data_IF_849191010581
#
_entry.id   IF_849191010581
#
_cell.length_a   1.000
_cell.length_b   1.000
_cell.length_c   1.000
_cell.angle_alpha   90.00
_cell.angle_beta   90.00
_cell.angle_gamma   90.00
#
_symmetry.space_group_name_H-M   'P 1'
#
loop_
_entity.id
_entity.type
_entity.pdbx_description
1 polymer ?
#
# COMPACT_ATOMS: atom_id res chain seq x y z
N UNK A 1 -8.20 -32.66 0.38
CA UNK A 1 -7.59 -31.47 -0.09
C UNK A 1 -7.45 -31.05 -1.27
N UNK A 2 -7.41 -29.50 -1.66
CA UNK A 2 -7.33 -28.95 -2.78
C UNK A 2 -6.49 -28.08 -3.46
N UNK A 3 -5.41 -27.93 -4.35
CA UNK A 3 -4.44 -27.13 -4.71
C UNK A 3 -5.11 -26.00 -5.53
N UNK A 4 -4.91 -24.86 -4.59
CA UNK A 4 -5.59 -23.93 -5.57
C UNK A 4 -3.82 -23.23 -5.90
N UNK A 5 -4.08 -22.56 -7.69
CA UNK A 5 -2.88 -21.97 -8.06
C UNK A 5 -3.32 -20.84 -8.52
N UNK A 6 -2.49 -19.79 -8.25
CA UNK A 6 -2.68 -18.40 -8.81
C UNK A 6 -1.66 -17.93 -9.90
N UNK A 7 -2.13 -17.11 -10.64
CA UNK A 7 -1.58 -17.10 -12.13
C UNK A 7 -1.39 -15.35 -11.46
N UNK A 8 0.18 -15.18 -11.72
CA UNK A 8 0.62 -13.85 -11.29
C UNK A 8 0.90 -12.80 -12.30
N UNK A 9 0.15 -11.74 -11.90
CA UNK A 9 0.07 -10.36 -13.23
C UNK A 9 1.27 -10.52 -14.01
N UNK A 10 1.53 -10.55 -15.19
CA UNK A 10 2.67 -10.38 -16.07
C UNK A 10 2.76 -9.13 -15.79
N UNK A 11 3.83 -8.75 -15.13
CA UNK A 11 4.67 -7.30 -14.73
C UNK A 11 5.70 -7.10 -16.37
N UNK A 12 5.45 -5.64 -16.29
CA UNK A 12 5.71 -4.64 -17.07
C UNK A 12 7.09 -4.84 -17.04
N UNK A 13 7.61 -5.19 -16.27
CA UNK A 13 9.32 -4.62 -15.80
C UNK A 13 9.81 -6.21 -15.56
N UNK A 14 10.70 -6.64 -16.04
CA UNK A 14 11.63 -8.41 -15.67
C UNK A 14 12.46 -8.13 -14.36
N UNK A 15 12.99 -6.96 -13.64
CA UNK A 15 13.55 -7.16 -12.48
C UNK A 15 13.03 -6.91 -11.75
N UNK A 16 11.81 -6.00 -11.75
CA UNK A 16 10.54 -6.41 -10.66
C UNK A 16 9.72 -7.79 -10.99
N UNK A 17 9.81 -8.51 -11.92
CA UNK A 17 9.40 -9.49 -11.43
C UNK A 17 10.01 -11.14 -11.05
N UNK A 18 11.55 -10.64 -11.01
CA UNK A 18 11.95 -11.51 -9.95
C UNK A 18 12.20 -11.21 -8.52
N UNK A 19 11.95 -9.63 -8.36
CA UNK A 19 11.54 -9.54 -7.04
C UNK A 19 10.47 -9.55 -6.48
N UNK A 20 9.77 -9.27 -7.26
CA UNK A 20 8.08 -9.88 -6.73
C UNK A 20 7.94 -10.89 -6.76
N UNK A 21 8.54 -12.03 -6.46
CA UNK A 21 8.41 -13.09 -6.49
C UNK A 21 8.35 -13.36 -5.02
N UNK A 22 9.31 -12.95 -4.55
CA UNK A 22 9.52 -13.45 -2.62
C UNK A 22 8.82 -12.20 -2.01
N UNK A 23 7.71 -11.25 -2.39
CA UNK A 23 7.07 -10.38 -1.90
C UNK A 23 5.60 -11.13 -2.16
N UNK A 24 5.31 -11.57 -3.45
CA UNK A 24 4.14 -12.22 -3.43
C UNK A 24 3.80 -13.35 -2.67
N UNK A 25 5.00 -14.07 -2.20
CA UNK A 25 5.01 -15.28 -1.85
C UNK A 25 4.87 -15.10 -0.27
N UNK A 26 5.79 -14.42 0.27
CA UNK A 26 5.44 -13.31 1.69
C UNK A 26 3.67 -12.92 2.22
N UNK A 27 3.65 -12.16 0.81
CA UNK A 27 1.97 -12.47 1.23
C UNK A 27 1.14 -13.39 0.48
N UNK A 28 0.65 -14.23 0.09
CA UNK A 28 0.25 -15.17 -0.03
C UNK A 28 0.33 -16.21 1.55
N UNK A 29 1.49 -16.10 1.73
CA UNK A 29 1.81 -16.73 2.98
C UNK A 29 0.79 -16.35 4.37
N UNK A 30 1.00 -14.83 4.36
CA UNK A 30 -0.23 -14.23 4.91
C UNK A 30 -1.47 -14.54 5.20
N UNK A 31 -1.49 -14.41 3.66
CA UNK A 31 -3.11 -14.38 3.22
C UNK A 31 -3.44 -16.08 3.53
N UNK A 32 -2.92 -16.54 3.46
CA UNK A 32 -3.44 -18.87 3.48
C UNK A 32 -3.52 -18.80 4.69
N UNK A 33 -2.58 -18.36 5.73
CA UNK A 33 -3.12 -17.99 7.05
C UNK A 33 -4.12 -17.66 8.00
N UNK A 34 -4.97 -16.82 6.62
CA UNK A 34 -6.24 -15.88 7.56
C UNK A 34 -7.42 -16.40 6.82
N UNK A 35 -7.13 -17.23 5.77
CA UNK A 35 -8.25 -18.34 5.51
C UNK A 35 -9.43 -19.02 6.76
N UNK A 36 -10.99 -19.31 5.93
CA UNK A 36 -11.65 -19.32 7.08
C UNK A 36 -10.83 -21.25 7.00
N UNK A 37 -10.68 -22.01 6.18
CA UNK A 37 -9.55 -23.19 6.79
C UNK A 37 -8.19 -22.53 6.00
N UNK A 38 -7.43 -22.31 7.09
CA UNK A 38 -5.72 -21.92 6.76
C UNK A 38 -4.69 -22.82 5.60
N UNK A 39 -4.44 -22.46 4.88
CA UNK A 39 -3.88 -22.93 3.66
C UNK A 39 -2.24 -23.22 3.83
N UNK A 40 -1.89 -24.38 3.63
CA UNK A 40 -0.64 -24.79 3.76
C UNK A 40 0.01 -25.03 2.53
N UNK A 41 1.85 -25.11 2.57
CA UNK A 41 2.63 -25.84 1.38
C UNK A 41 2.90 -24.28 0.24
N UNK A 42 2.83 -23.42 0.60
CA UNK A 42 2.70 -21.94 -0.23
C UNK A 42 4.15 -22.22 -0.64
N UNK A 43 3.96 -21.97 -2.17
CA UNK A 43 4.86 -22.44 -3.13
C UNK A 43 4.93 -21.89 -4.76
N UNK A 44 5.59 -21.73 -5.37
CA UNK A 44 6.19 -21.29 -6.78
C UNK A 44 6.02 -23.17 -7.10
N UNK A 45 4.76 -22.78 -8.34
CA UNK A 45 5.01 -24.34 -9.32
C UNK A 45 4.80 -23.56 -10.84
N UNK A 46 5.60 -24.97 -11.64
CA UNK A 46 5.54 -24.39 -13.07
C UNK A 46 4.53 -25.64 -13.86
N UNK A 47 3.79 -24.90 -14.62
CA UNK A 47 2.74 -26.09 -15.04
C UNK A 47 2.72 -25.64 -16.46
N UNK A 48 2.54 -26.27 -17.55
CA UNK A 48 2.54 -26.10 -19.09
C UNK A 48 4.31 -25.18 -19.53
N UNK A 49 5.27 -24.72 -18.44
CA UNK A 49 6.11 -23.63 -19.04
C UNK A 49 5.58 -22.42 -18.42
N UNK A 50 4.85 -22.37 -17.50
CA UNK A 50 4.13 -20.80 -16.99
C UNK A 50 4.31 -21.05 -15.55
N UNK A 51 4.64 -20.04 -15.09
CA UNK A 51 4.84 -19.50 -13.26
C UNK A 51 3.72 -19.13 -12.58
N UNK A 52 3.33 -20.18 -11.64
CA UNK A 52 2.28 -19.87 -10.81
C UNK A 52 2.49 -20.14 -9.57
N UNK A 53 2.07 -19.42 -8.27
CA UNK A 53 1.79 -19.85 -7.34
C UNK A 53 0.83 -20.53 -6.55
N UNK A 54 1.08 -21.85 -5.39
CA UNK A 54 0.34 -22.65 -5.05
C UNK A 54 -0.32 -22.39 -3.19
N UNK A 55 -1.27 -22.66 -3.12
CA UNK A 55 -1.31 -23.10 -1.19
C UNK A 55 -1.91 -24.18 -1.75
N UNK A 56 -2.03 -25.08 -0.45
CA UNK A 56 -2.78 -26.16 -0.36
C UNK A 56 -3.85 -26.38 0.72
N UNK A 57 -5.23 -26.20 0.41
CA UNK A 57 -6.33 -26.21 1.47
C UNK A 57 -6.93 -27.08 1.89
N UNK A 58 -7.62 -27.11 2.92
CA UNK A 58 -8.05 -28.57 3.49
C UNK A 58 -9.08 -29.31 2.65
N UNK A 59 -10.24 -28.01 2.06
CA UNK A 59 -11.22 -27.62 1.39
C UNK A 59 -11.63 -26.51 0.23
N UNK A 60 -12.12 -27.07 -0.75
CA UNK A 60 -12.15 -26.04 -1.64
C UNK A 60 -12.58 -24.98 -1.20
N UNK A 61 -12.05 -23.60 -1.81
CA UNK A 61 -12.23 -22.45 -1.00
C UNK A 61 -13.90 -21.85 -1.16
N UNK A 62 -13.96 -21.35 -0.23
CA UNK A 62 -15.41 -20.68 -0.08
C UNK A 62 -15.26 -19.12 -0.48
N UNK A 63 -16.46 -18.59 -0.76
CA UNK A 63 -16.54 -17.30 -1.12
C UNK A 63 -15.50 -15.85 -0.33
N UNK A 64 -15.40 -16.34 1.36
CA UNK A 64 -14.48 -15.60 2.10
C UNK A 64 -12.96 -16.01 1.54
N UNK A 65 -12.55 -17.30 1.48
CA UNK A 65 -11.36 -17.61 0.66
C UNK A 65 -11.11 -16.99 -0.33
N UNK A 66 -12.06 -17.04 -1.40
CA UNK A 66 -11.45 -16.47 -2.26
C UNK A 66 -11.47 -14.52 -2.35
N UNK A 67 -12.51 -14.07 -1.53
CA UNK A 67 -12.04 -12.92 -1.30
C UNK A 67 -10.66 -12.11 -0.94
N UNK A 68 -10.38 -12.99 -0.07
CA UNK A 68 -9.01 -13.02 0.81
C UNK A 68 -8.17 -13.15 -0.72
N UNK A 69 -7.86 -14.44 -1.04
CA UNK A 69 -7.30 -14.58 -2.47
C UNK A 69 -6.97 -13.52 -3.57
N UNK A 70 -8.63 -13.00 -3.73
CA UNK A 70 -8.28 -11.98 -5.20
C UNK A 70 -7.99 -10.60 -4.42
N UNK A 71 -7.72 -10.46 -3.34
CA UNK A 71 -7.36 -9.15 -3.15
C UNK A 71 -5.56 -9.48 -2.84
N UNK A 72 -4.90 -10.59 -3.50
CA UNK A 72 -3.62 -10.25 -3.55
C UNK A 72 -3.16 -9.64 -4.83
N UNK A 73 -1.84 -8.93 -3.84
CA UNK A 73 -1.58 -7.35 -4.90
C UNK A 73 -0.98 -7.92 -6.54
N UNK A 74 -0.60 -9.00 -6.53
CA UNK A 74 -0.16 -10.14 -7.75
C UNK A 74 -0.88 -10.42 -8.71
N UNK A 75 -2.12 -11.15 -7.93
CA UNK A 75 -3.11 -12.38 -8.56
C UNK A 75 -3.85 -11.94 -9.86
N UNK A 76 -3.45 -12.08 -11.00
CA UNK A 76 -4.27 -12.19 -12.10
C UNK A 76 -5.55 -12.83 -12.02
N UNK A 77 -5.36 -14.27 -12.41
CA UNK A 77 -6.08 -15.42 -12.43
C UNK A 77 -6.30 -16.23 -11.42
N UNK A 78 -6.92 -16.82 -10.40
CA UNK A 78 -7.38 -18.14 -9.69
C UNK A 78 -8.12 -19.45 -10.20
N UNK A 79 -6.74 -20.69 -9.83
CA UNK A 79 -7.64 -21.74 -10.36
C UNK A 79 -7.70 -22.75 -9.26
N UNK A 80 -8.56 -23.95 -9.09
CA UNK A 80 -8.03 -25.03 -8.55
C UNK A 80 -7.61 -26.16 -9.49
N UNK A 81 -6.63 -26.74 -8.85
CA UNK A 81 -5.69 -27.58 -9.99
C UNK A 81 -6.72 -28.92 -9.51
N UNK A 82 -6.67 -29.83 -10.70
CA UNK A 82 -7.49 -31.12 -11.01
C UNK A 82 -6.73 -32.07 -11.72
N UNK A 83 -5.42 -32.72 -11.20
CA UNK A 83 -4.58 -33.48 -12.04
C UNK A 83 -3.89 -32.49 -12.53
N UNK A 84 -3.92 -32.66 -13.96
CA UNK A 84 -3.37 -31.51 -15.12
C UNK A 84 -4.26 -30.86 -15.56
N UNK A 85 -5.55 -30.83 -14.90
CA UNK A 85 -6.45 -29.54 -15.54
C UNK A 85 -6.20 -28.04 -14.48
N UNK A 86 -6.79 -26.98 -14.76
CA UNK A 86 -6.58 -25.79 -14.13
C UNK A 86 -8.50 -25.22 -14.44
N UNK A 87 -8.87 -25.63 -13.52
CA UNK A 87 -10.47 -25.02 -13.16
C UNK A 87 -10.40 -23.67 -12.75
N UNK A 88 -11.12 -23.13 -13.82
CA UNK A 88 -11.22 -21.45 -13.60
C UNK A 88 -12.13 -21.23 -11.30
N UNK A 89 -11.02 -20.25 -10.73
CA UNK A 89 -11.90 -19.75 -9.85
C UNK A 89 -12.61 -18.24 -10.06
N UNK A 90 -13.67 -17.85 -9.76
CA UNK A 90 -14.22 -16.91 -9.42
C UNK A 90 -13.17 -15.82 -8.58
N UNK A 91 -12.51 -14.73 -9.80
CA UNK A 91 -12.02 -13.46 -9.03
C UNK A 91 -12.71 -12.35 -8.36
N UNK A 92 -12.83 -12.57 -7.44
CA UNK A 92 -14.13 -11.22 -6.40
C UNK A 92 -13.12 -10.01 -6.12
N UNK A 93 -12.77 -9.56 -7.37
CA UNK A 93 -12.21 -8.05 -6.83
C UNK A 93 -13.17 -6.95 -7.07
N UNK A 94 -13.39 -6.58 -5.54
CA UNK A 94 -14.28 -4.92 -5.49
C UNK A 94 -13.39 -4.14 -5.86
N UNK A 95 -12.97 -3.57 -6.86
CA UNK A 95 -12.51 -2.23 -7.34
C UNK A 95 -13.18 -1.13 -7.45
N UNK A 96 -13.11 -0.43 -6.68
CA UNK A 96 -13.68 0.80 -6.88
C UNK A 96 -13.65 1.40 -8.31
N UNK A 97 -12.06 1.70 -8.64
CA UNK A 97 -11.43 2.29 -9.95
C UNK A 97 -11.02 1.16 -10.75
N UNK A 98 -10.49 1.52 -11.59
CA UNK A 98 -9.78 1.14 -12.79
C UNK A 98 -8.22 1.01 -12.52
N UNK A 99 -7.80 -0.15 -13.07
CA UNK A 99 -5.93 0.50 -12.58
C UNK A 99 -5.39 1.34 -13.56
N UNK A 100 -5.62 2.06 -14.17
CA UNK A 100 -5.46 3.13 -14.69
C UNK A 100 -5.67 4.63 -13.96
N UNK A 101 -6.20 4.58 -12.98
CA UNK A 101 -5.87 5.24 -11.70
C UNK A 101 -4.46 5.63 -11.28
N UNK A 102 -3.84 4.54 -11.22
CA UNK A 102 -2.09 4.34 -10.46
C UNK A 102 -1.22 4.72 -12.07
N UNK A 103 -1.76 4.44 -13.10
CA UNK A 103 -0.86 3.95 -14.19
C UNK A 103 -0.51 5.28 -14.99
N UNK A 104 -1.75 6.37 -14.54
CA UNK A 104 -1.15 7.64 -15.73
C UNK A 104 0.07 8.42 -15.33
N UNK A 105 0.24 8.51 -14.20
CA UNK A 105 1.38 9.37 -13.56
C UNK A 105 2.27 9.10 -13.70
N UNK A 106 3.20 9.33 -14.73
CA UNK A 106 4.49 9.05 -15.37
C UNK A 106 5.59 10.21 -14.77
N UNK A 107 6.35 10.34 -13.61
CA UNK A 107 7.54 11.01 -13.30
C UNK A 107 8.68 9.98 -12.64
N UNK A 108 9.73 10.68 -12.83
CA UNK A 108 10.72 10.12 -11.77
C UNK A 108 10.96 9.49 -10.96
N UNK A 109 11.29 8.59 -10.04
CA UNK A 109 10.99 8.18 -8.40
C UNK A 109 9.92 7.67 -8.35
N UNK A 110 8.63 7.64 -9.05
CA UNK A 110 7.45 6.78 -8.97
C UNK A 110 8.06 5.59 -8.45
N UNK A 111 7.03 5.51 -7.52
CA UNK A 111 7.21 4.41 -6.87
C UNK A 111 6.17 3.05 -7.45
N UNK A 112 6.35 1.92 -7.79
CA UNK A 112 5.76 0.71 -8.50
C UNK A 112 4.20 0.49 -7.70
N UNK A 113 3.20 0.83 -8.82
CA UNK A 113 1.74 0.94 -8.27
C UNK A 113 1.41 -0.86 -7.99
N UNK A 114 2.49 -1.69 -8.30
CA UNK A 114 1.93 -3.05 -8.22
C UNK A 114 2.95 -3.49 -6.39
N UNK A 115 3.93 -2.72 -6.21
CA UNK A 115 4.74 -2.72 -5.02
C UNK A 115 3.94 -1.72 -3.81
N UNK A 116 3.57 -0.76 -4.06
CA UNK A 116 2.60 -0.05 -3.26
C UNK A 116 1.48 -0.50 -2.84
N UNK A 117 0.91 -1.60 -3.71
CA UNK A 117 -0.69 -2.02 -3.57
C UNK A 117 0.03 -3.47 -2.42
N UNK A 118 1.30 -4.11 -2.97
CA UNK A 118 1.31 -5.24 -2.50
C UNK A 118 1.85 -5.13 -0.49
N UNK A 119 2.32 -3.23 -0.22
CA UNK A 119 2.47 -3.11 0.81
C UNK A 119 0.97 -2.59 1.61
N UNK A 120 0.05 -2.61 0.82
CA UNK A 120 -0.97 -1.96 1.70
C UNK A 120 -2.08 -3.10 1.83
N UNK A 121 -1.68 -4.53 0.96
CA UNK A 121 -2.50 -5.77 1.17
C UNK A 121 -1.33 -6.71 2.56
N UNK A 122 -0.24 -6.50 2.63
CA UNK A 122 0.73 -6.51 3.71
C UNK A 122 0.24 -6.03 4.92
N UNK A 123 -0.43 -4.52 5.11
CA UNK A 123 -0.25 -3.84 6.40
C UNK A 123 -1.65 -4.60 6.64
N UNK A 124 -2.87 -4.42 5.93
CA UNK A 124 -3.91 -4.98 6.04
C UNK A 124 -4.12 -6.66 6.56
N UNK A 125 -3.34 -7.65 6.24
CA UNK A 125 -3.02 -9.06 6.47
C UNK A 125 -2.50 -9.04 8.02
N UNK A 126 -1.78 -7.90 8.35
CA UNK A 126 -1.03 -7.64 9.64
C UNK A 126 -1.83 -7.35 10.51
N UNK A 127 -3.46 -6.72 10.05
CA UNK A 127 -4.23 -6.09 11.16
C UNK A 127 -4.90 -7.34 11.74
N UNK A 128 -4.90 -7.26 13.03
CA UNK A 128 -6.25 -8.40 13.88
C UNK A 128 -6.99 -8.38 13.88
N UNK A 129 -7.95 -6.96 13.40
CA UNK A 129 -9.12 -6.89 13.39
C UNK A 129 -9.68 -5.75 12.29
N UNK A 130 -10.18 -6.31 11.02
CA UNK A 130 -10.24 -5.44 9.91
C UNK A 130 -11.62 -4.45 10.42
N UNK A 131 -11.67 -3.30 9.99
CA UNK A 131 -12.79 -2.28 9.84
C UNK A 131 -13.08 -2.03 8.22
N UNK A 132 -13.99 -2.08 8.13
CA UNK A 132 -14.08 -2.11 6.25
C UNK A 132 -14.96 -0.34 6.47
N UNK A 133 -14.70 0.73 5.26
CA UNK A 133 -13.36 0.50 4.74
C UNK A 133 -12.29 0.78 5.78
N UNK A 134 -10.96 0.53 5.46
CA UNK A 134 -10.11 0.65 6.34
C UNK A 134 -9.54 2.25 5.42
N UNK A 135 -8.90 2.81 6.60
CA UNK A 135 -8.36 4.28 6.64
C UNK A 135 -7.08 4.04 6.60
N UNK A 136 -6.08 4.70 5.58
CA UNK A 136 -5.04 4.70 4.75
C UNK A 136 -4.01 6.24 5.24
N UNK A 137 -3.33 6.20 6.25
CA UNK A 137 -2.23 7.22 5.86
C UNK A 137 -1.22 7.25 5.20
N UNK A 138 -0.96 8.56 4.52
CA UNK A 138 0.67 8.23 3.62
C UNK A 138 1.01 9.60 4.06
N UNK A 139 2.06 9.26 5.19
CA UNK A 139 2.59 10.74 5.43
C UNK A 139 3.77 11.40 4.62
N UNK A 140 3.97 10.82 3.72
CA UNK A 140 5.03 11.05 2.74
C UNK A 140 4.38 10.96 1.40
N UNK A 141 3.38 11.44 1.22
CA UNK A 141 2.71 11.07 0.06
C UNK A 141 3.04 11.36 -1.49
N UNK A 142 4.39 12.15 -1.75
CA UNK A 142 4.31 12.44 -2.85
C UNK A 142 3.36 13.00 -4.05
N UNK A 143 3.32 12.32 -4.99
CA UNK A 143 2.23 12.31 -6.28
C UNK A 143 1.26 11.35 -5.89
N UNK A 144 0.67 10.99 -4.43
CA UNK A 144 -0.23 10.26 -4.43
C UNK A 144 -0.35 9.01 -4.60
N UNK A 145 0.53 8.14 -5.05
CA UNK A 145 0.32 6.25 -5.22
C UNK A 145 -0.23 5.91 -4.50
N UNK A 146 0.13 5.64 -2.77
CA UNK A 146 -0.68 5.34 -2.22
C UNK A 146 -2.04 5.52 -2.03
N UNK A 147 -2.13 6.96 -2.28
CA UNK A 147 -3.59 7.51 -2.10
C UNK A 147 -4.28 6.69 -3.12
N UNK A 148 -4.12 6.56 -4.23
CA UNK A 148 -4.66 6.17 -5.43
C UNK A 148 -5.01 4.56 -5.51
N UNK A 149 -4.26 3.93 -4.50
CA UNK A 149 -4.34 2.34 -4.84
C UNK A 149 -4.86 2.18 -3.60
N UNK A 150 -5.02 2.88 -2.49
CA UNK A 150 -6.06 2.68 -0.95
C UNK A 150 -7.73 2.88 -1.71
N UNK A 151 -7.39 3.91 -2.49
CA UNK A 151 -9.25 4.67 -3.31
C UNK A 151 -9.34 3.39 -4.38
N UNK A 152 -8.35 2.70 -4.75
CA UNK A 152 -9.10 1.61 -5.57
C UNK A 152 -9.45 0.15 -4.96
N UNK A 153 -9.11 0.19 -3.92
CA UNK A 153 -9.38 -1.05 -2.76
C UNK A 153 -10.24 -0.42 -2.51
N UNK A 154 -11.09 0.79 -2.31
CA UNK A 154 -12.27 1.38 -1.69
C UNK A 154 -11.80 1.40 -0.51
N UNK A 155 -11.13 1.84 0.14
CA UNK A 155 -10.70 2.54 1.37
C UNK A 155 -10.71 3.97 1.57
N UNK A 156 -10.67 4.41 3.06
CA UNK A 156 -10.05 5.60 2.93
C UNK A 156 -9.00 6.17 2.80
N UNK A 157 -8.68 7.78 1.56
CA UNK A 157 -7.37 7.71 1.94
C UNK A 157 -6.74 8.71 2.69
N UNK A 158 -5.75 9.05 3.50
CA UNK A 158 -5.07 10.34 3.58
C UNK A 158 -3.44 10.89 3.27
N UNK A 159 -3.20 11.50 2.69
CA UNK A 159 -1.90 12.29 2.57
C UNK A 159 -1.07 13.31 3.13
N UNK A 160 -0.17 13.49 3.48
CA UNK A 160 0.80 14.44 3.80
C UNK A 160 1.62 14.49 2.86
N UNK A 161 2.19 15.77 1.99
CA UNK A 161 3.18 16.15 1.10
C UNK A 161 3.59 17.56 1.84
N UNK A 162 5.16 17.76 1.74
CA UNK A 162 5.89 18.99 2.34
C UNK A 162 5.83 19.65 1.08
N UNK A 163 6.08 19.04 -0.38
CA UNK A 163 6.03 20.06 -1.09
C UNK A 163 4.67 20.84 -2.05
N UNK A 164 4.68 21.78 -2.36
CA UNK A 164 3.39 22.39 -3.05
C UNK A 164 3.34 21.53 -4.27
N UNK A 165 4.05 21.68 -5.20
CA UNK A 165 3.92 20.78 -6.16
C UNK A 165 3.12 19.75 -6.69
N UNK A 166 3.89 18.42 -5.60
CA UNK A 166 3.35 17.76 -5.47
C UNK A 166 1.90 16.91 -4.80
N UNK A 167 2.11 18.21 -4.24
CA UNK A 167 0.67 18.10 -3.21
C UNK A 167 -0.45 18.23 -4.04
N UNK A 168 -0.21 19.44 -5.00
CA UNK A 168 -2.04 20.08 -5.97
C UNK A 168 -1.27 19.09 -6.90
N UNK A 169 -0.70 18.57 -7.18
CA UNK A 169 -0.49 17.57 -8.77
C UNK A 169 -1.32 16.39 -8.30
N UNK A 170 -1.71 16.16 -7.11
CA UNK A 170 -2.39 14.62 -6.51
C UNK A 170 -3.43 15.17 -6.61
N UNK A 171 -4.38 16.55 -6.34
CA UNK A 171 -4.97 16.91 -6.42
C UNK A 171 -5.85 17.36 -7.82
N UNK A 172 -5.31 17.29 -8.44
CA UNK A 172 -5.45 18.34 -9.58
C UNK A 172 -6.02 16.78 -10.34
N UNK A 173 -5.14 15.99 -10.76
CA UNK A 173 -5.05 14.63 -11.19
C UNK A 173 -6.50 14.04 -11.07
N UNK A 174 -6.60 13.74 -9.43
CA UNK A 174 -7.57 12.94 -8.86
C UNK A 174 -8.97 13.57 -9.40
N UNK A 175 -9.43 14.59 -9.16
CA UNK A 175 -10.20 15.85 -9.88
C UNK A 175 -10.75 15.35 -11.25
N UNK A 176 -9.29 15.78 -12.00
CA UNK A 176 -9.56 15.30 -13.18
C UNK A 176 -10.00 13.93 -13.95
N UNK A 177 -9.46 12.77 -13.32
CA UNK A 177 -9.81 11.44 -13.34
C UNK A 177 -11.44 11.49 -12.41
N UNK A 178 -12.06 11.65 -11.73
CA UNK A 178 -13.23 11.55 -11.21
C UNK A 178 -14.17 12.27 -12.02
N UNK A 179 -13.69 13.68 -12.93
CA UNK A 179 -14.48 14.00 -13.82
C UNK A 179 -14.51 13.59 -15.11
N UNK A 180 -13.42 12.35 -15.54
CA UNK A 180 -12.90 11.96 -17.06
C UNK A 180 -14.36 10.28 -17.32
N UNK A 181 -13.95 9.91 -15.54
CA UNK A 181 -14.73 8.42 -15.29
C UNK A 181 -15.94 8.73 -14.77
N UNK A 182 -16.42 10.12 -14.60
CA UNK A 182 -17.92 9.94 -14.66
C UNK A 182 -18.81 9.92 -13.01
N UNK A 183 -17.62 10.43 -12.51
CA UNK A 183 -17.75 9.83 -10.64
C UNK A 183 -19.03 10.98 -10.18
N UNK A 184 -19.62 11.07 -9.41
CA UNK A 184 -20.42 12.01 -8.94
C UNK A 184 -19.10 12.65 -7.65
N UNK A 185 -19.32 13.46 -7.18
CA UNK A 185 -17.90 14.09 -6.09
C UNK A 185 -18.02 15.36 -5.85
N UNK A 186 -17.36 15.92 -4.56
CA UNK A 186 -17.57 16.97 -4.12
C UNK A 186 -15.75 17.44 -4.07
N UNK A 187 -15.44 18.43 -4.24
CA UNK A 187 -13.96 19.16 -3.66
C UNK A 187 -14.57 20.43 -2.69
N UNK A 188 -13.51 19.96 -1.40
CA UNK A 188 -13.39 21.30 -0.58
C UNK A 188 -12.34 21.40 -0.45
N UNK A 189 -12.25 22.68 -0.88
CA UNK A 189 -10.45 22.92 -1.05
C UNK A 189 -10.34 23.82 0.19
N UNK A 190 -9.70 24.11 1.36
CA UNK A 190 -9.26 24.94 2.26
C UNK A 190 -8.14 24.98 2.90
N UNK A 191 -7.94 26.14 4.25
CA UNK A 191 -6.81 25.78 4.79
C UNK A 191 -7.04 25.21 6.18
N UNK A 192 -6.74 23.84 6.52
CA UNK A 192 -6.71 23.66 7.81
C UNK A 192 -5.92 23.90 8.09
N UNK A 193 -5.39 24.59 9.63
CA UNK A 193 -4.38 25.16 10.39
C UNK A 193 -3.01 26.21 9.42
N UNK A 194 -4.12 26.47 8.56
CA UNK A 194 -3.08 27.27 7.91
C UNK A 194 -2.80 26.72 6.61
N UNK A 195 -3.21 25.26 6.56
CA UNK A 195 -2.30 24.16 5.55
C UNK A 195 -2.84 24.18 4.19
N UNK A 196 -2.61 24.43 3.01
CA UNK A 196 -3.75 23.78 1.60
C UNK A 196 -4.07 22.44 2.06
N UNK A 197 -5.46 21.83 1.88
CA UNK A 197 -6.05 21.05 2.13
C UNK A 197 -7.20 20.72 1.33
N UNK A 198 -6.67 19.79 0.15
CA UNK A 198 -7.78 19.06 -0.87
C UNK A 198 -8.99 18.10 -0.23
N UNK A 199 -10.09 18.19 0.09
CA UNK A 199 -11.00 17.00 0.57
C UNK A 199 -11.40 16.59 -0.61
N UNK A 200 -11.78 15.29 -1.02
CA UNK A 200 -12.52 14.67 -1.74
C UNK A 200 -13.82 14.00 -1.20
N UNK A 201 -14.90 14.52 -1.28
CA UNK A 201 -15.58 12.66 -1.19
C UNK A 201 -16.05 12.41 -2.73
N UNK A 202 -16.80 11.24 -3.10
CA UNK A 202 -16.66 10.24 -4.21
C UNK A 202 -17.59 9.31 -4.06
N UNK A 203 -18.51 9.01 -5.42
CA UNK A 203 -19.16 7.20 -5.54
C UNK A 203 -20.03 7.81 -7.10
N UNK A 204 -19.98 6.47 -7.64
CA UNK A 204 -20.75 5.86 -8.52
C UNK A 204 -22.07 6.63 -8.82
N UNK A 205 -22.63 6.69 -7.91
CA UNK A 205 -24.46 7.05 -7.50
C UNK A 205 -24.69 8.39 -6.73
N UNK A 206 -25.63 9.08 -7.12
CA UNK A 206 -25.87 9.61 -6.32
C UNK A 206 -25.96 10.12 -4.69
N UNK A 207 -27.07 9.30 -4.60
CA UNK A 207 -27.52 8.49 -3.53
C UNK A 207 -25.99 7.96 -2.42
N UNK A 208 -25.58 7.10 -3.03
CA UNK A 208 -23.86 7.00 -2.40
C UNK A 208 -23.28 7.99 -1.88
N UNK A 209 -22.90 9.25 -2.91
CA UNK A 209 -22.04 10.27 -2.44
C UNK A 209 -22.63 10.34 -1.12
N UNK A 210 -24.44 10.72 -0.79
CA UNK A 210 -25.03 11.26 0.04
C UNK A 210 -24.80 10.45 1.49
N UNK A 211 -24.93 9.28 1.21
CA UNK A 211 -24.87 8.28 2.10
C UNK A 211 -23.80 7.58 2.93
N UNK A 212 -22.59 6.91 1.75
CA UNK A 212 -21.36 6.42 2.06
C UNK A 212 -20.20 6.66 1.02
N UNK A 213 -20.17 7.93 0.64
CA UNK A 213 -19.19 8.45 -0.41
C UNK A 213 -17.70 7.77 0.34
N UNK A 214 -16.60 7.31 -0.66
CA UNK A 214 -15.38 7.39 -0.97
C UNK A 214 -14.76 8.57 -0.43
N UNK A 215 -13.66 8.04 0.40
CA UNK A 215 -12.83 10.15 0.76
C UNK A 215 -11.36 9.57 0.14
N UNK A 216 -11.06 10.82 -0.37
CA UNK A 216 -9.40 10.95 -0.65
C UNK A 216 -9.07 12.38 0.16
N UNK A 217 -8.07 12.30 1.17
CA UNK A 217 -7.69 14.03 1.55
C UNK A 217 -5.90 14.08 0.68
N UNK A 218 -6.37 15.11 0.69
CA UNK A 218 -4.41 15.42 0.35
C UNK A 218 -4.26 16.71 1.00
N UNK A 219 -3.12 17.12 2.27
CA UNK A 219 -2.50 18.24 2.94
C UNK A 219 -0.77 18.72 2.37
N UNK A 220 -0.99 19.57 2.26
CA UNK A 220 0.21 20.18 1.86
C UNK A 220 0.59 20.54 3.41
N UNK A 221 1.45 19.66 3.78
CA UNK A 221 2.29 20.01 5.14
C UNK A 221 3.35 19.51 5.82
N UNK A 222 3.85 19.46 7.02
CA UNK A 222 4.59 18.85 7.41
C UNK A 222 4.05 17.65 8.33
N UNK A 223 4.48 16.51 7.84
CA UNK A 223 4.11 15.23 8.29
C UNK A 223 4.00 14.75 10.16
N UNK A 224 5.18 15.26 10.69
CA UNK A 224 5.57 15.69 12.22
C UNK A 224 3.57 16.21 12.74
N UNK A 225 2.93 17.37 12.05
CA UNK A 225 1.87 17.53 12.62
C UNK A 225 0.44 17.13 12.22
N UNK A 226 0.89 15.93 11.56
CA UNK A 226 -0.28 14.88 10.62
C UNK A 226 -1.71 14.89 11.89
N UNK A 227 -1.07 14.72 13.29
CA UNK A 227 -2.19 14.27 13.96
C UNK A 227 -3.43 16.01 13.99
N UNK A 228 -2.89 17.11 14.25
CA UNK A 228 -3.48 18.33 14.02
C UNK A 228 -4.40 18.07 12.58
N UNK A 229 -3.97 17.81 11.83
CA UNK A 229 -4.66 17.55 10.28
C UNK A 229 -5.64 16.87 10.63
N UNK A 230 -5.42 15.50 11.05
CA UNK A 230 -6.54 14.71 11.00
C UNK A 230 -7.15 13.45 11.86
N UNK A 231 -6.67 14.26 13.12
CA UNK A 231 -7.16 13.85 14.47
C UNK A 231 -6.11 12.50 15.13
N UNK A 232 -5.90 11.99 16.00
CA UNK A 232 -5.54 10.72 17.17
C UNK A 232 -6.33 9.66 16.89
N UNK A 233 -5.63 8.54 16.77
CA UNK A 233 -6.77 7.16 16.23
C UNK A 233 -7.51 6.79 15.26
N UNK A 234 -7.14 7.89 14.21
CA UNK A 234 -7.99 8.08 13.38
C UNK A 234 -7.92 6.47 12.56
N UNK A 235 -6.53 6.54 11.99
CA UNK A 235 -6.45 5.34 10.91
C UNK A 235 -5.91 4.07 11.35
N UNK A 236 -6.21 2.97 10.58
CA UNK A 236 -6.12 1.59 10.49
C UNK A 236 -4.86 1.06 9.79
N UNK A 237 -3.83 1.79 9.11
CA UNK A 237 -2.73 2.13 8.70
C UNK A 237 -1.56 3.01 7.90
N UNK A 238 -0.61 3.22 8.84
CA UNK A 238 -0.04 4.36 8.50
C UNK A 238 1.00 3.96 7.31
N UNK A 239 0.93 4.10 6.31
CA UNK A 239 1.92 3.28 5.11
C UNK A 239 2.82 5.02 4.15
N UNK A 240 4.30 4.44 4.36
CA UNK A 240 5.16 5.67 3.94
C UNK A 240 6.48 5.30 2.72
N UNK A 241 6.24 5.15 1.81
CA UNK A 241 7.69 5.15 0.97
C UNK A 241 8.61 5.96 1.36
N UNK A 242 9.66 6.14 1.99
CA UNK A 242 10.23 6.64 2.53
C UNK A 242 11.63 7.47 1.67
N UNK A 243 11.91 9.18 1.24
CA UNK A 243 12.77 9.16 0.51
C UNK A 243 14.11 8.51 0.08
N UNK A 244 14.79 8.27 -0.79
CA UNK A 244 15.95 7.63 -1.04
C UNK A 244 17.15 7.90 -0.61
N UNK A 245 17.04 9.03 -0.70
CA UNK A 245 18.22 10.04 -0.47
C UNK A 245 18.88 10.11 -1.88
N UNK A 246 18.88 9.95 -3.05
CA UNK A 246 19.00 10.25 -4.10
C UNK A 246 18.97 10.99 -4.73
N UNK A 247 20.20 12.24 -5.00
CA UNK A 247 19.95 13.74 -5.53
C UNK A 247 19.85 13.18 -6.80
N UNK A 248 18.95 14.02 -7.55
CA UNK A 248 18.68 14.04 -8.47
C UNK A 248 18.97 15.81 -8.50
N UNK A 249 20.14 15.86 -8.95
CA UNK A 249 20.74 16.89 -9.63
C UNK A 249 19.97 18.36 -9.41
N UNK A 250 20.31 19.48 -8.93
CA UNK A 250 20.24 20.91 -8.80
C UNK A 250 18.80 21.51 -8.63
N UNK A 251 18.35 22.08 -7.47
CA UNK A 251 17.67 23.45 -7.83
C UNK A 251 18.21 23.87 -6.88
N UNK A 252 18.96 24.82 -7.18
CA UNK A 252 19.57 26.17 -6.47
C UNK A 252 18.36 26.78 -6.13
N UNK A 253 18.45 27.10 -4.64
CA UNK A 253 17.92 27.92 -3.70
C UNK A 253 16.49 27.18 -2.76
N UNK A 254 16.87 26.94 -1.36
CA UNK A 254 15.90 27.24 -0.35
C UNK A 254 16.03 26.39 0.20
N UNK A 255 17.11 25.88 1.73
CA UNK A 255 16.49 24.89 2.80
C UNK A 255 15.26 23.82 2.79
N UNK A 256 14.93 23.45 1.30
CA UNK A 256 14.97 22.15 1.75
C UNK A 256 16.28 21.31 2.30
N UNK A 257 16.38 21.08 3.83
CA UNK A 257 17.20 20.36 4.36
C UNK A 257 17.01 18.50 4.20
N UNK A 258 18.10 18.12 2.97
CA UNK A 258 17.82 16.99 2.97
C UNK A 258 17.81 15.60 4.40
N UNK A 259 16.81 15.40 4.57
CA UNK A 259 16.24 15.09 6.24
C UNK A 259 16.54 13.28 5.56
N UNK A 260 18.07 13.11 6.21
CA UNK A 260 18.39 11.51 5.84
C UNK A 260 16.59 11.02 6.32
N UNK A 261 16.28 9.73 6.20
CA UNK A 261 15.47 8.76 6.58
C UNK A 261 15.56 8.45 7.95
N UNK A 262 16.74 8.52 8.76
CA UNK A 262 16.86 8.86 9.82
C UNK A 262 16.31 9.84 10.76
N UNK A 263 16.46 11.12 10.12
CA UNK A 263 15.88 12.43 10.87
C UNK A 263 14.95 12.61 10.51
N UNK A 264 14.29 12.09 9.36
CA UNK A 264 12.98 11.74 9.27
C UNK A 264 11.78 11.50 10.08
N UNK A 265 12.42 10.14 10.66
CA UNK A 265 12.08 8.95 11.20
C UNK A 265 11.73 9.51 12.97
N UNK A 266 12.79 9.87 13.40
CA UNK A 266 13.16 10.63 14.69
C UNK A 266 12.01 11.81 14.76
N UNK A 267 11.73 12.68 13.69
CA UNK A 267 11.03 14.13 14.04
C UNK A 267 9.63 13.38 13.75
N UNK A 268 9.02 12.38 13.19
CA UNK A 268 7.56 12.16 12.09
C UNK A 268 6.98 10.71 13.24
N UNK A 269 7.81 9.97 13.41
CA UNK A 269 7.13 8.46 14.06
C UNK A 269 6.28 8.78 15.29
N UNK A 270 6.84 9.62 16.54
CA UNK A 270 5.82 10.22 17.58
C UNK A 270 4.32 10.35 16.89
N UNK A 271 4.13 11.52 15.37
CA UNK A 271 2.74 12.14 15.19
C UNK A 271 2.31 10.43 14.51
N UNK A 272 2.89 9.72 13.73
CA UNK A 272 2.21 8.75 12.63
C UNK A 272 1.89 8.04 13.86
N UNK A 273 2.79 7.90 15.16
CA UNK A 273 1.96 6.85 16.04
C UNK A 273 0.42 7.32 16.85
N UNK A 274 0.54 8.60 16.96
CA UNK A 274 -0.63 9.30 17.40
C UNK A 274 -1.78 9.08 16.34
N UNK A 275 -1.75 9.36 14.93
CA UNK A 275 -2.00 8.74 13.95
C UNK A 275 -3.15 7.55 14.46
N UNK A 276 -2.62 6.92 14.07
CA UNK A 276 -2.69 5.08 14.29
C UNK A 276 -3.47 4.86 15.01
N UNK A 277 -5.15 3.95 15.25
CA UNK A 277 -5.24 3.75 16.65
C UNK A 277 -4.40 2.59 17.32
N UNK A 278 -4.85 1.82 18.39
CA UNK A 278 -4.29 0.71 18.87
C UNK A 278 -4.12 -0.33 17.76
N UNK A 279 -3.32 -1.42 17.75
CA UNK A 279 -3.63 -2.31 16.65
C UNK A 279 -3.41 -2.08 15.52
N UNK A 280 -3.32 -0.51 15.06
CA UNK A 280 -2.87 -0.54 13.80
C UNK A 280 -1.78 -0.60 13.55
N UNK A 281 -1.31 0.01 12.35
CA UNK A 281 -0.47 -1.24 11.54
C UNK A 281 0.81 0.27 10.89
N UNK A 282 1.89 0.14 10.92
CA UNK A 282 2.87 1.05 10.53
C UNK A 282 3.57 0.63 9.25
N UNK A 283 3.39 0.75 7.82
CA UNK A 283 4.22 -0.20 6.86
C UNK A 283 5.30 0.68 6.30
N UNK A 284 6.79 0.67 6.32
CA UNK A 284 7.59 1.54 5.48
C UNK A 284 8.62 1.01 4.58
N UNK A 285 8.77 1.40 3.50
CA UNK A 285 9.81 1.24 2.98
C UNK A 285 10.95 2.26 2.58
N UNK A 286 12.14 1.63 2.42
CA UNK A 286 13.55 2.34 2.54
C UNK A 286 14.08 1.97 1.42
N UNK A 287 15.17 2.78 1.54
CA UNK A 287 16.49 2.34 0.33
C UNK A 287 17.61 1.76 1.38
N UNK A 288 17.74 0.64 1.76
CA UNK A 288 18.61 -0.22 2.91
C UNK A 288 19.89 0.19 2.66
N UNK A 289 20.47 0.51 1.78
CA UNK A 289 22.33 1.44 2.03
C UNK A 289 21.83 2.87 2.72
N UNK A 290 20.90 3.24 2.94
CA UNK A 290 20.75 4.58 3.66
C UNK A 290 20.31 4.78 5.19
N UNK A 291 19.86 3.16 5.43
CA UNK A 291 19.68 3.30 6.97
C UNK A 291 19.33 1.29 6.86
N UNK A 292 20.63 0.59 7.72
CA UNK A 292 20.49 -0.65 8.13
C UNK A 292 19.02 -1.11 8.54
N UNK A 293 18.73 -2.51 8.31
CA UNK A 293 17.36 -2.67 9.07
C UNK A 293 17.57 -2.68 10.50
N UNK A 294 18.79 -3.00 11.23
CA UNK A 294 18.70 -3.15 12.33
C UNK A 294 18.11 -1.91 13.22
N UNK A 295 18.79 -0.93 12.95
CA UNK A 295 18.92 0.54 13.13
C UNK A 295 17.27 1.06 12.88
N UNK A 296 16.25 0.75 11.65
CA UNK A 296 15.66 1.12 11.23
C UNK A 296 14.63 0.83 12.53
N UNK A 297 14.91 -0.76 12.82
CA UNK A 297 13.50 -1.27 13.97
C UNK A 297 13.98 -0.92 15.74
N UNK A 298 15.79 -0.27 15.36
CA UNK A 298 15.73 0.30 16.91
C UNK A 298 14.61 1.60 16.91
N UNK A 299 14.84 2.26 16.00
CA UNK A 299 14.14 3.48 15.95
C UNK A 299 12.46 3.32 16.33
N UNK A 300 11.82 2.40 15.57
CA UNK A 300 10.22 2.06 15.72
C UNK A 300 10.52 1.14 16.79
N UNK A 301 11.23 0.47 17.64
CA UNK A 301 11.11 0.18 18.63
C UNK A 301 11.05 1.49 19.90
N UNK A 302 11.68 2.09 19.97
CA UNK A 302 12.14 3.65 20.41
C UNK A 302 11.02 4.53 20.27
N UNK A 303 10.35 4.40 19.60
CA UNK A 303 8.74 4.91 19.30
C UNK A 303 7.53 4.27 19.60
N UNK A 304 7.73 3.39 20.29
CA UNK A 304 6.56 2.28 20.54
C UNK A 304 6.04 1.86 19.44
N UNK A 305 6.59 1.28 18.60
CA UNK A 305 6.08 0.48 17.62
C UNK A 305 6.66 -1.02 17.87
N UNK A 306 5.88 -2.30 17.51
CA UNK A 306 6.62 -3.99 17.55
C UNK A 306 6.77 -4.47 16.20
N UNK A 307 7.81 -3.86 15.85
CA UNK A 307 8.31 -4.54 14.26
C UNK A 307 7.82 -5.97 14.39
N UNK A 308 7.41 -6.49 13.12
CA UNK A 308 7.02 -8.03 12.47
C UNK A 308 7.93 -8.75 12.47
N UNK A 309 8.96 -9.39 12.72
CA UNK A 309 10.30 -10.81 12.31
C UNK A 309 9.79 -11.79 12.24
N UNK A 310 8.28 -12.20 12.35
CA UNK A 310 8.01 -13.43 11.66
C UNK A 310 8.51 -13.85 10.34
N UNK A 311 8.69 -15.29 9.66
CA UNK A 311 9.42 -15.75 8.06
C UNK A 311 8.36 -14.44 7.41
N UNK A 312 6.87 -14.56 7.40
CA UNK A 312 6.91 -13.33 5.87
C UNK A 312 7.02 -11.94 6.21
N UNK A 313 7.48 -11.47 7.41
CA UNK A 313 8.22 -9.86 7.25
C UNK A 313 9.29 -10.39 7.41
N UNK A 314 10.39 -10.94 7.15
CA UNK A 314 11.46 -11.16 6.53
C UNK A 314 12.18 -10.96 5.17
N UNK A 315 13.58 -10.79 4.61
CA UNK A 315 14.40 -11.34 3.54
C UNK A 315 13.30 -10.79 2.25
N UNK A 316 12.63 -9.19 3.14
CA UNK A 316 11.95 -8.52 1.80
C UNK A 316 12.62 -7.46 0.78
N UNK A 317 13.70 -6.93 1.38
CA UNK A 317 14.64 -6.68 0.72
C UNK A 317 14.82 -6.76 -0.76
N UNK A 318 14.76 -5.93 -2.14
CA UNK A 318 15.05 -6.18 -3.15
C UNK A 318 15.61 -4.95 -4.04
N UNK A 319 15.86 -5.34 -5.11
CA UNK A 319 16.65 -4.60 -6.22
C UNK A 319 15.49 -3.62 -7.12
N UNK A 320 15.37 -2.97 -6.93
CA UNK A 320 14.56 -1.94 -7.71
C UNK A 320 15.57 -1.31 -9.40
N UNK A 321 16.68 -1.03 -8.88
CA UNK A 321 17.99 -0.27 -9.92
C UNK A 321 19.27 -0.77 -9.18
N UNK A 322 19.82 -0.16 -9.99
CA UNK A 322 21.98 -0.78 -10.00
C UNK A 322 21.85 0.35 -8.29
N UNK A 323 21.12 1.54 -8.01
CA UNK A 323 21.48 2.42 -7.43
C UNK A 323 20.26 2.02 -5.87
N UNK A 324 19.35 1.27 -5.74
CA UNK A 324 17.93 1.32 -4.97
C UNK A 324 18.01 -0.57 -4.59
N UNK A 325 18.55 -0.85 -3.22
CA UNK A 325 18.38 -1.66 -2.67
C UNK A 325 17.02 -1.32 -1.66
N UNK A 326 16.00 -1.82 -2.07
CA UNK A 326 14.54 -1.30 -1.35
C UNK A 326 14.29 -2.33 -0.38
N UNK A 327 13.97 -1.81 0.75
CA UNK A 327 13.54 -2.88 1.84
C UNK A 327 11.83 -2.38 2.40
N UNK A 328 11.67 -3.31 3.18
CA UNK A 328 10.08 -3.11 3.79
C UNK A 328 10.49 -3.52 5.00
N UNK A 329 9.32 -2.82 6.07
CA UNK A 329 9.21 -3.52 7.72
C UNK A 329 7.67 -2.67 7.94
N UNK A 330 7.03 -3.72 8.74
CA UNK A 330 5.73 -3.88 9.06
C UNK A 330 6.11 -4.10 10.59
N UNK A 331 5.07 -2.63 11.51
CA UNK A 331 5.21 -2.77 12.67
C UNK A 331 3.34 -2.75 13.51
N UNK A 332 3.53 -2.99 14.29
CA UNK A 332 2.15 -2.74 14.89
C UNK A 332 2.29 -1.72 16.14
N UNK A 333 1.11 -0.66 16.28
CA UNK A 333 0.81 -0.31 17.42
C UNK A 333 0.10 -0.94 18.63
N UNK A 334 1.40 -0.70 19.31
CA UNK A 334 1.13 -1.44 20.91
C UNK A 334 -0.39 -0.21 21.48
#
# INVERSE_FOLDING_TARGET
MTTVVILPHPGENAVFFEAARKLFLSELSLCAARLDAPGENVRECMLGGVKYYAVDMPRAPLEADLLCLSRLSGAYALYCLEGELLRPLPLLRRRAFGEDLSAILKYSGKTNALFTRWMLQMAALSLREESEPLRVLDPVAGRGTTLFEAAMLGWEAAGVELLRVPAHDTAVYFRKYLQQERWKHTLREEKRFGTPTWDFRFAREKEALAQRPGRLTVVCGDSAQAPRYFGKGRFDIVLGDLPYGVQHGSVAGGAARERTPRALLGACLPAWRECLRPGGVLALSWNAPTLAREAMEALLRGAGFSPLDSPPYRDLAHRVDASILRDAVFCVRA
#
